data_IF_836085897376
#
_entry.id   IF_836085897376
#
_cell.length_a   1.000
_cell.length_b   1.000
_cell.length_c   1.000
_cell.angle_alpha   90.00
_cell.angle_beta   90.00
_cell.angle_gamma   90.00
#
_symmetry.space_group_name_H-M   'P 1'
#
loop_
_entity.id
_entity.type
_entity.pdbx_description
1 polymer ?
#
# COMPACT_ATOMS: atom_id res chain seq x y z
N UNK A 1 -3.24 16.14 -16.16
CA UNK A 1 -3.43 16.27 -17.46
C UNK A 1 -2.71 16.09 -18.20
N UNK A 2 -0.94 16.01 -18.36
CA UNK A 2 -0.18 15.51 -19.47
C UNK A 2 0.01 13.23 -18.98
N UNK A 3 -0.01 13.32 -17.49
CA UNK A 3 -0.16 12.00 -17.25
C UNK A 3 -1.34 10.82 -17.82
N UNK A 4 -2.32 11.72 -17.47
CA UNK A 4 -3.80 11.26 -18.37
C UNK A 4 -3.62 11.24 -19.51
N UNK A 5 -3.23 12.11 -20.43
CA UNK A 5 -2.95 11.94 -21.93
C UNK A 5 -1.95 11.15 -22.39
N UNK A 6 -0.95 10.54 -21.46
CA UNK A 6 0.00 9.60 -21.86
C UNK A 6 -0.62 8.06 -21.32
N UNK A 7 -1.22 7.83 -20.59
CA UNK A 7 -1.86 6.84 -19.78
C UNK A 7 -0.62 6.77 -18.69
N UNK A 8 -0.16 7.38 -18.41
CA UNK A 8 0.43 7.40 -16.95
C UNK A 8 0.08 7.73 -15.50
N UNK A 9 0.50 6.89 -14.54
CA UNK A 9 -0.07 6.57 -13.43
C UNK A 9 0.65 8.06 -12.60
N UNK A 10 -0.07 8.74 -12.09
CA UNK A 10 0.23 10.19 -11.98
C UNK A 10 1.37 10.23 -10.27
N UNK A 11 0.99 9.04 -9.67
CA UNK A 11 1.54 8.82 -8.39
C UNK A 11 3.05 8.56 -8.43
N UNK A 12 3.37 7.18 -9.24
CA UNK A 12 4.24 6.74 -9.73
C UNK A 12 5.19 7.56 -10.70
N UNK A 13 4.39 7.97 -11.71
CA UNK A 13 5.29 9.18 -12.45
C UNK A 13 6.00 10.33 -11.31
N UNK A 14 5.22 10.85 -10.78
CA UNK A 14 5.98 12.04 -9.56
C UNK A 14 6.66 11.46 -8.86
N UNK A 15 6.49 10.48 -7.80
CA UNK A 15 7.48 9.58 -7.24
C UNK A 15 8.80 9.57 -7.49
N UNK A 16 9.00 8.74 -9.30
CA UNK A 16 9.92 8.69 -10.43
C UNK A 16 10.72 9.65 -10.18
N UNK A 17 9.98 10.78 -10.93
CA UNK A 17 10.62 12.11 -11.07
C UNK A 17 11.33 12.41 -9.96
N UNK A 18 10.78 12.62 -8.46
CA UNK A 18 11.06 13.31 -7.37
C UNK A 18 12.47 12.30 -6.55
N UNK A 19 12.11 11.06 -6.86
CA UNK A 19 14.00 10.48 -6.86
C UNK A 19 14.66 10.42 -7.61
N UNK A 20 14.57 10.78 -9.13
CA UNK A 20 15.83 11.16 -9.70
C UNK A 20 16.45 12.80 -9.45
N UNK A 21 14.87 13.78 -8.91
CA UNK A 21 15.54 15.25 -8.51
C UNK A 21 16.15 14.88 -7.60
N UNK A 22 16.25 14.29 -6.25
CA UNK A 22 16.42 13.92 -4.91
C UNK A 22 17.95 13.11 -5.06
N UNK A 23 18.10 12.59 -6.44
CA UNK A 23 19.36 11.90 -6.35
C UNK A 23 20.59 12.69 -7.26
N UNK A 24 20.06 13.49 -8.07
CA UNK A 24 20.39 14.44 -9.19
C UNK A 24 21.07 15.55 -7.92
N UNK A 25 20.77 16.13 -6.97
CA UNK A 25 20.93 17.18 -6.14
C UNK A 25 21.94 16.71 -5.18
N UNK A 26 21.91 15.51 -4.90
CA UNK A 26 22.69 14.13 -4.15
C UNK A 26 24.15 14.20 -4.92
N UNK A 27 24.11 14.52 -6.21
CA UNK A 27 24.98 14.05 -6.94
C UNK A 27 25.58 12.60 -7.40
N UNK A 28 24.39 11.78 -6.79
CA UNK A 28 24.04 10.27 -7.31
C UNK A 28 23.65 9.94 -8.74
N UNK A 29 23.11 11.28 -9.25
CA UNK A 29 22.29 10.97 -10.32
C UNK A 29 23.27 12.12 -11.06
N UNK A 30 23.54 12.14 -12.59
CA UNK A 30 24.54 12.94 -13.32
C UNK A 30 23.95 13.67 -14.29
N UNK A 31 23.83 14.52 -15.57
CA UNK A 31 23.33 14.85 -16.82
C UNK A 31 23.87 14.32 -17.59
N UNK A 32 24.62 12.99 -17.76
CA UNK A 32 25.70 11.88 -18.21
C UNK A 32 24.24 10.98 -18.22
N UNK A 33 23.91 10.34 -16.59
CA UNK A 33 23.01 9.40 -16.57
C UNK A 33 21.05 10.01 -17.38
N UNK A 34 21.09 11.33 -17.24
CA UNK A 34 19.71 11.88 -17.44
C UNK A 34 20.02 12.23 -19.14
N UNK A 35 20.89 12.25 -19.87
CA UNK A 35 21.05 12.43 -21.32
C UNK A 35 20.53 13.77 -21.49
N UNK A 36 21.27 14.47 -20.50
CA UNK A 36 21.93 16.56 -20.44
C UNK A 36 20.37 17.23 -19.53
N UNK A 37 19.61 16.48 -18.96
CA UNK A 37 18.28 16.72 -18.38
C UNK A 37 18.74 17.26 -16.96
N UNK A 38 19.18 18.27 -16.41
CA UNK A 38 18.99 18.63 -14.79
C UNK A 38 18.26 18.66 -14.31
N UNK A 39 17.97 17.41 -13.23
CA UNK A 39 16.91 17.56 -12.59
C UNK A 39 16.92 18.20 -10.86
N UNK A 40 16.31 19.48 -10.86
CA UNK A 40 16.12 20.12 -9.45
C UNK A 40 15.00 20.27 -8.72
N UNK A 41 14.95 20.06 -7.78
CA UNK A 41 13.43 20.30 -7.09
C UNK A 41 12.91 21.87 -6.99
N UNK A 42 11.93 22.22 -7.41
CA UNK A 42 10.82 23.08 -7.82
C UNK A 42 11.21 23.30 -9.41
N UNK A 43 12.35 22.96 -9.96
CA UNK A 43 12.19 23.31 -11.66
C UNK A 43 10.82 22.40 -12.55
N UNK A 44 9.60 23.59 -12.60
CA UNK A 44 8.79 22.94 -13.56
C UNK A 44 9.05 22.60 -14.71
N UNK A 45 10.00 22.75 -15.71
CA UNK A 45 10.26 22.53 -16.47
C UNK A 45 11.05 21.55 -17.28
N UNK A 46 12.01 21.45 -15.97
CA UNK A 46 12.50 19.72 -16.31
C UNK A 46 11.93 18.83 -15.76
N UNK A 47 10.54 19.22 -14.75
CA UNK A 47 9.27 17.88 -14.86
C UNK A 47 8.47 17.75 -15.34
N UNK A 48 8.07 18.51 -16.64
CA UNK A 48 7.42 18.45 -17.63
C UNK A 48 7.96 17.73 -18.28
N UNK A 49 9.35 18.11 -18.68
CA UNK A 49 10.10 17.24 -19.57
C UNK A 49 10.08 16.20 -19.42
N UNK A 50 10.32 15.43 -18.28
CA UNK A 50 10.63 13.96 -18.06
C UNK A 50 9.23 13.21 -17.51
N UNK A 51 8.40 14.10 -17.42
CA UNK A 51 6.92 13.55 -17.82
C UNK A 51 7.17 13.07 -19.72
N UNK A 52 7.13 13.83 -20.54
CA UNK A 52 6.92 13.42 -21.86
C UNK A 52 7.77 12.54 -21.86
N UNK A 53 9.80 12.21 -21.58
CA UNK A 53 10.73 11.31 -21.94
C UNK A 53 10.06 10.26 -21.82
N UNK A 54 9.37 9.88 -20.16
CA UNK A 54 8.78 8.75 -19.75
C UNK A 54 7.80 8.07 -20.30
N UNK A 55 6.78 9.02 -20.99
CA UNK A 55 5.91 8.87 -21.67
C UNK A 55 6.14 7.97 -22.69
N UNK A 56 7.05 8.75 -23.36
CA UNK A 56 7.89 8.12 -24.57
C UNK A 56 8.62 6.91 -25.02
N UNK A 57 9.20 6.33 -23.52
CA UNK A 57 10.26 5.92 -23.72
C UNK A 57 11.32 6.56 -24.11
N UNK A 58 11.58 7.80 -24.15
CA UNK A 58 12.80 8.71 -25.15
C UNK A 58 14.27 8.70 -23.99
N UNK A 59 15.12 8.67 -24.86
CA UNK A 59 16.41 9.01 -24.29
C UNK A 59 17.10 7.96 -23.15
N UNK A 60 17.97 8.36 -22.51
CA UNK A 60 18.64 7.99 -21.39
C UNK A 60 17.21 7.58 -19.63
N UNK A 61 16.83 9.20 -20.01
CA UNK A 61 16.20 9.62 -18.28
C UNK A 61 14.72 8.95 -18.47
N UNK A 62 14.18 9.21 -19.64
CA UNK A 62 12.64 8.46 -20.00
C UNK A 62 12.90 6.52 -19.79
N UNK A 63 13.89 6.23 -20.60
CA UNK A 63 14.20 4.83 -19.91
C UNK A 63 14.32 4.53 -18.75
N UNK A 64 14.88 4.58 -17.84
CA UNK A 64 15.15 4.80 -16.75
C UNK A 64 13.93 4.65 -15.69
N UNK A 65 13.32 5.85 -15.84
CA UNK A 65 11.88 6.83 -15.32
C UNK A 65 10.60 5.75 -15.27
N UNK A 66 10.86 5.39 -16.72
CA UNK A 66 9.92 4.29 -16.95
C UNK A 66 9.57 2.84 -16.51
N UNK A 67 10.89 2.75 -15.78
CA UNK A 67 10.77 1.53 -15.37
C UNK A 67 10.21 1.33 -13.61
N UNK A 68 10.26 2.79 -13.13
CA UNK A 68 9.10 2.74 -11.87
C UNK A 68 11.10 2.77 -10.56
N UNK A 69 10.46 3.19 -9.52
CA UNK A 69 11.70 3.69 -8.72
C UNK A 69 12.42 2.91 -8.21
N UNK A 70 11.86 1.54 -7.77
CA UNK A 70 12.86 0.32 -7.22
C UNK A 70 13.15 0.19 -8.32
N UNK A 71 13.51 -0.75 -9.62
CA UNK A 71 13.97 -0.76 -11.06
C UNK A 71 14.88 0.38 -11.25
N UNK A 72 14.64 1.45 -11.19
CA UNK A 72 15.17 2.56 -11.66
C UNK A 72 16.79 2.90 -10.45
N UNK A 73 16.44 2.59 -8.88
CA UNK A 73 16.88 2.55 -8.28
C UNK A 73 17.83 1.44 -8.37
N UNK A 74 17.67 0.63 -8.58
CA UNK A 74 18.67 -0.70 -8.51
C UNK A 74 19.64 -0.63 -9.30
N UNK A 75 18.90 0.18 -10.52
CA UNK A 75 19.58 -0.03 -11.91
C UNK A 75 20.73 1.20 -12.12
N UNK A 76 20.66 2.48 -10.74
CA UNK A 76 21.52 3.24 -10.79
C UNK A 76 22.62 3.16 -9.68
N UNK A 77 22.19 2.15 -8.64
CA UNK A 77 22.96 2.01 -7.55
C UNK A 77 23.07 3.27 -6.70
N UNK A 78 24.37 3.18 -6.12
CA UNK A 78 25.10 4.48 -5.49
C UNK A 78 24.68 4.74 -4.39
N UNK A 79 24.04 3.69 -4.17
CA UNK A 79 23.03 3.86 -2.55
C UNK A 79 21.49 5.09 -2.69
N UNK A 80 21.15 5.04 -4.32
CA UNK A 80 19.61 5.56 -4.31
C UNK A 80 18.88 4.84 -4.17
N UNK A 81 18.93 3.43 -3.74
CA UNK A 81 17.86 2.70 -3.44
C UNK A 81 17.32 2.78 -1.91
N UNK A 82 18.47 3.29 -1.49
CA UNK A 82 17.64 4.21 0.35
C UNK A 82 17.12 5.20 0.53
N UNK A 83 16.47 5.76 -0.71
CA UNK A 83 15.74 6.69 -1.06
C UNK A 83 14.54 6.84 -1.42
N UNK A 84 14.41 5.51 -2.17
CA UNK A 84 13.44 5.31 -3.13
C UNK A 84 12.66 4.27 -2.26
N UNK A 85 11.27 5.61 -2.27
CA UNK A 85 10.12 5.13 -1.56
C UNK A 85 9.12 4.41 -2.24
N UNK A 86 8.90 3.22 -2.18
CA UNK A 86 8.25 2.00 -2.34
C UNK A 86 7.98 1.60 -1.80
N UNK A 87 6.38 0.59 -1.35
CA UNK A 87 6.42 -0.51 -1.18
C UNK A 87 5.40 -1.80 -1.76
N UNK A 88 6.69 -2.91 -2.18
CA UNK A 88 6.69 -4.04 -2.89
C UNK A 88 7.17 -3.42 -4.34
N UNK A 89 7.95 -2.55 -4.82
CA UNK A 89 7.62 -1.48 -5.71
C UNK A 89 7.18 -0.80 -6.58
N UNK A 90 5.60 -0.78 -5.64
CA UNK A 90 4.49 0.47 -6.19
C UNK A 90 4.97 1.20 -5.14
N UNK A 91 5.47 2.92 -5.88
CA UNK A 91 5.73 4.25 -5.19
C UNK A 91 4.75 4.89 -4.23
N UNK A 92 5.00 5.11 -3.42
CA UNK A 92 4.25 5.71 -1.99
C UNK A 92 3.39 7.03 -2.34
N UNK A 93 1.76 6.74 -2.00
CA UNK A 93 0.86 7.84 -2.46
C UNK A 93 1.46 9.25 -1.34
N UNK A 94 0.26 10.23 -1.58
CA UNK A 94 0.98 11.30 -0.85
C UNK A 94 0.49 11.42 0.82
N UNK A 95 0.33 10.53 1.28
CA UNK A 95 0.26 10.70 2.61
C UNK A 95 1.36 9.58 2.94
N UNK A 96 1.72 10.97 4.52
CA UNK A 96 2.55 10.56 4.99
C UNK A 96 2.23 9.22 6.47
N UNK A 97 3.20 8.50 6.45
CA UNK A 97 3.02 7.16 6.96
C UNK A 97 3.68 8.16 8.77
N UNK A 98 4.16 8.70 9.14
CA UNK A 98 5.21 9.03 10.32
C UNK A 98 3.31 9.77 10.72
N UNK A 99 2.76 9.91 10.29
CA UNK A 99 1.47 11.37 10.36
C UNK A 99 0.26 10.13 10.72
N UNK A 100 0.27 8.93 9.84
CA UNK A 100 -1.54 8.27 9.76
C UNK A 100 -0.10 6.57 10.43
N UNK A 101 0.03 6.48 11.15
CA UNK A 101 0.62 5.08 11.73
C UNK A 101 0.40 3.87 10.64
N UNK A 102 -1.03 3.57 11.38
CA UNK A 102 -1.87 2.68 10.37
C UNK A 102 -2.06 2.27 9.09
N UNK A 103 -2.48 3.33 8.35
CA UNK A 103 -2.41 3.60 7.03
C UNK A 103 -0.77 3.12 6.55
N UNK A 104 0.23 3.82 7.22
CA UNK A 104 1.62 3.22 7.39
C UNK A 104 1.78 1.97 7.19
N UNK A 105 1.46 1.11 7.95
CA UNK A 105 1.33 -0.52 8.06
C UNK A 105 0.26 -1.09 7.46
N UNK A 106 -1.41 -0.58 7.01
CA UNK A 106 -1.87 -0.66 5.39
C UNK A 106 -0.91 -0.95 4.46
N UNK A 107 0.09 -0.13 4.01
CA UNK A 107 0.69 -0.04 2.95
C UNK A 107 1.78 -1.75 3.02
N UNK A 108 2.29 -1.53 3.97
CA UNK A 108 2.99 -2.71 4.09
C UNK A 108 2.25 -4.01 3.84
N UNK A 109 1.16 -4.27 4.02
CA UNK A 109 -0.27 -5.67 3.85
C UNK A 109 -1.14 -5.42 3.09
N UNK A 110 -0.82 -4.51 2.37
CA UNK A 110 -1.21 -4.39 1.06
C UNK A 110 -0.63 -5.09 0.05
N UNK A 111 -2.01 -6.23 -0.77
CA UNK A 111 -1.50 -6.82 -1.56
C UNK A 111 -0.63 -6.48 -3.53
N UNK A 112 -1.13 -5.00 -3.13
CA UNK A 112 -0.74 -4.52 -4.42
C UNK A 112 0.23 -3.38 -3.91
N UNK A 113 0.51 -3.22 -3.04
CA UNK A 113 1.95 -2.39 -2.61
C UNK A 113 1.64 -0.99 -2.07
N UNK A 114 2.44 0.00 -2.05
CA UNK A 114 1.46 0.72 -1.39
C UNK A 114 0.43 1.53 -1.83
N UNK A 115 -0.71 1.17 -1.45
CA UNK A 115 -2.23 1.48 -1.73
C UNK A 115 -2.79 2.16 -0.57
N UNK A 116 -3.49 3.43 -0.68
CA UNK A 116 -4.01 4.38 -0.09
C UNK A 116 -5.88 4.34 -0.12
N UNK A 117 -6.48 3.77 -1.30
CA UNK A 117 -7.80 3.70 -1.69
C UNK A 117 -8.36 2.75 -0.75
N UNK A 118 -8.07 1.08 -0.51
CA UNK A 118 -8.17 0.06 0.09
C UNK A 118 -7.67 0.56 1.73
N UNK A 119 -7.24 1.21 1.69
CA UNK A 119 -6.94 1.68 3.38
C UNK A 119 -7.67 2.49 4.10
N UNK A 120 -6.68 2.13 5.48
CA UNK A 120 -7.46 3.45 6.10
C UNK A 120 -6.48 4.95 6.61
N UNK A 121 -7.94 6.04 6.30
CA UNK A 121 -7.03 7.31 6.69
C UNK A 121 -7.02 7.65 8.17
N UNK A 122 -5.94 7.08 8.97
CA UNK A 122 -6.18 7.15 10.85
C UNK A 122 -6.50 8.87 11.18
N UNK A 123 -6.40 9.94 10.48
CA UNK A 123 -7.03 11.12 10.70
C UNK A 123 -8.44 11.44 10.75
N UNK A 124 -9.07 10.46 10.30
CA UNK A 124 -10.52 11.06 10.24
C UNK A 124 -11.46 10.32 11.10
N UNK A 125 -10.52 9.51 12.07
CA UNK A 125 -11.22 8.90 12.92
C UNK A 125 -10.46 9.30 14.50
N UNK A 126 -9.81 10.62 14.40
CA UNK A 126 -9.34 10.52 15.89
C UNK A 126 -10.49 11.93 16.67
N UNK A 127 -11.65 11.75 16.03
CA UNK A 127 -12.35 12.62 16.78
C UNK A 127 -14.22 11.85 16.46
N UNK A 128 -15.09 12.18 17.15
CA UNK A 128 -16.40 12.27 17.09
C UNK A 128 -17.14 12.44 15.59
N UNK A 129 -17.08 11.57 14.54
CA UNK A 129 -17.99 11.86 13.34
C UNK A 129 -18.67 10.37 12.53
N UNK A 130 -18.62 11.52 11.00
CA UNK A 130 -19.46 10.39 10.39
C UNK A 130 -18.69 9.19 9.90
N UNK A 131 -17.22 9.34 9.73
CA UNK A 131 -16.31 7.76 9.49
C UNK A 131 -16.58 6.89 10.58
N UNK A 132 -16.56 7.20 11.88
CA UNK A 132 -16.61 6.69 13.32
C UNK A 132 -18.09 6.13 13.68
N UNK A 133 -19.01 7.05 13.40
CA UNK A 133 -20.59 6.56 13.57
C UNK A 133 -20.47 5.23 12.56
N UNK A 134 -20.24 5.75 11.31
CA UNK A 134 -20.42 4.26 10.03
C UNK A 134 -19.71 2.82 11.02
N UNK A 135 -18.33 3.29 11.13
CA UNK A 135 -18.09 2.23 11.57
C UNK A 135 -17.98 1.81 13.32
N UNK A 136 -19.27 2.12 13.57
CA UNK A 136 -20.02 1.34 15.08
C UNK A 136 -21.08 0.93 14.22
N UNK A 137 -21.01 0.53 13.28
CA UNK A 137 -22.12 -0.64 12.56
C UNK A 137 -21.74 -2.19 12.88
N UNK A 138 -20.22 -2.12 12.84
CA UNK A 138 -19.61 -3.72 13.05
C UNK A 138 -19.06 -3.81 14.17
N UNK A 139 -18.67 -2.66 15.33
CA UNK A 139 -18.20 -2.58 16.52
C UNK A 139 -18.14 -1.21 17.14
N UNK A 140 -18.32 -1.41 18.70
CA UNK A 140 -17.91 -0.07 19.56
C UNK A 140 -16.71 0.49 19.95
N UNK A 141 -17.00 0.91 18.25
CA UNK A 141 -15.18 1.52 18.14
C UNK A 141 -15.16 2.81 18.88
N UNK A 142 -13.67 3.26 19.24
CA UNK A 142 -13.97 4.67 19.88
C UNK A 142 -12.91 5.08 19.17
N UNK A 143 -13.03 6.99 19.50
CA UNK A 143 -11.38 7.51 18.32
C UNK A 143 -10.80 7.14 18.67
N UNK A 144 -9.58 7.46 17.63
CA UNK A 144 -8.05 6.99 17.96
C UNK A 144 -7.04 7.90 17.63
N UNK A 145 -5.91 7.86 18.48
CA UNK A 145 -4.84 8.25 18.14
C UNK A 145 -4.08 8.41 16.83
N UNK A 146 -3.52 10.13 16.12
CA UNK A 146 -2.90 9.48 15.28
C UNK A 146 -1.57 8.71 15.03
N UNK A 147 -1.19 8.84 16.14
CA UNK A 147 0.09 7.48 16.26
C UNK A 147 -0.04 6.40 17.40
N UNK A 148 0.78 5.53 16.97
CA UNK A 148 0.88 4.51 17.85
C UNK A 148 -0.50 3.57 16.81
N UNK A 149 0.07 1.95 18.13
CA UNK A 149 -1.23 0.99 17.26
C UNK A 149 -1.97 0.28 18.50
N UNK A 150 -2.66 1.18 19.38
CA UNK A 150 -3.81 0.78 20.07
C UNK A 150 -4.64 -0.44 19.58
N UNK A 151 -5.33 -1.37 20.47
CA UNK A 151 -5.94 -2.75 20.07
C UNK A 151 -7.45 -2.29 19.38
N UNK A 152 -7.74 -1.16 19.68
CA UNK A 152 -9.03 -0.35 19.20
C UNK A 152 -8.52 0.56 17.54
N UNK A 153 -7.56 0.85 17.44
CA UNK A 153 -6.79 1.61 15.92
C UNK A 153 -6.43 0.04 15.67
N UNK A 154 -5.79 -1.42 15.71
CA UNK A 154 -5.58 -2.45 15.27
C UNK A 154 -6.74 -2.07 14.76
N UNK A 155 -8.05 -2.90 15.48
CA UNK A 155 -9.23 -3.51 14.84
C UNK A 155 -9.80 -2.45 14.03
N UNK A 156 -9.64 -1.19 14.28
CA UNK A 156 -10.39 -0.25 13.28
C UNK A 156 -10.34 -0.63 11.90
N UNK A 157 -8.60 -0.45 11.67
CA UNK A 157 -7.64 -0.70 10.25
C UNK A 157 -8.25 -2.03 10.46
N UNK A 158 -8.00 -3.24 10.47
CA UNK A 158 -8.55 -4.72 10.21
C UNK A 158 -9.60 -4.73 9.73
N UNK A 159 -10.77 -4.05 10.17
CA UNK A 159 -12.33 -4.17 9.57
C UNK A 159 -12.36 -3.22 8.83
N UNK A 160 -12.04 -2.15 8.78
CA UNK A 160 -12.02 -1.60 7.32
C UNK A 160 -11.86 -1.61 6.12
N UNK A 161 -9.99 -2.23 6.06
CA UNK A 161 -9.30 -2.64 4.80
C UNK A 161 -10.26 -4.11 4.98
N UNK A 162 -10.85 -4.73 5.57
CA UNK A 162 -11.35 -6.23 5.14
C UNK A 162 -12.84 -5.32 4.66
N UNK A 163 -13.18 -4.46 4.81
CA UNK A 163 -14.60 -4.41 4.29
C UNK A 163 -14.21 -3.69 2.76
N UNK A 164 -13.06 -3.05 2.87
CA UNK A 164 -12.62 -2.34 1.79
C UNK A 164 -11.99 -3.57 0.52
N UNK A 165 -11.67 -4.40 0.71
CA UNK A 165 -11.65 -5.88 -0.17
C UNK A 165 -12.96 -6.23 -0.55
N UNK A 166 -13.49 -6.74 0.59
CA UNK A 166 -15.41 -6.75 0.27
C UNK A 166 -15.77 -5.71 -0.99
N UNK A 167 -15.56 -4.51 -0.81
CA UNK A 167 -16.11 -3.48 -1.21
C UNK A 167 -15.60 -3.06 -2.94
N UNK A 168 -14.44 -3.47 -2.88
CA UNK A 168 -13.28 -3.91 -4.16
C UNK A 168 -14.00 -5.25 -4.94
N UNK A 169 -14.23 -5.88 -4.39
CA UNK A 169 -14.80 -7.37 -4.76
C UNK A 169 -16.25 -7.13 -5.68
N UNK A 170 -17.35 -6.02 -4.92
CA UNK A 170 -18.80 -5.94 -5.79
C UNK A 170 -18.63 -5.02 -6.54
N UNK A 171 -17.64 -4.12 -6.97
CA UNK A 171 -17.26 -3.08 -7.88
C UNK A 171 -17.67 -1.45 -6.90
N UNK A 172 -18.21 -1.60 -6.24
CA UNK A 172 -18.28 -0.48 -5.33
C UNK A 172 -17.47 0.52 -5.05
N UNK A 173 -17.71 2.19 -5.61
CA UNK A 173 -17.36 2.96 -5.35
C UNK A 173 -16.82 3.54 -4.16
N UNK A 174 -15.63 3.21 -3.12
CA UNK A 174 -15.39 4.12 -1.66
C UNK A 174 -15.70 5.05 -1.57
N UNK A 175 -16.00 6.10 -2.28
CA UNK A 175 -16.27 7.41 -2.06
C UNK A 175 -17.84 7.49 -1.79
N UNK A 176 -19.07 6.21 -2.10
CA UNK A 176 -19.88 6.67 -1.94
C UNK A 176 -20.41 6.11 -0.32
N UNK A 177 -20.78 7.08 0.23
CA UNK A 177 -21.00 6.74 1.66
C UNK A 177 -21.85 5.90 2.18
N UNK A 178 -22.16 4.48 1.92
CA UNK A 178 -23.16 3.68 2.12
C UNK A 178 -23.09 3.07 3.42
N UNK A 179 -23.23 2.92 4.38
CA UNK A 179 -23.51 2.33 5.83
C UNK A 179 -23.43 0.85 5.65
N UNK A 180 -22.72 0.39 6.32
CA UNK A 180 -22.95 -1.38 6.11
C UNK A 180 -24.09 -1.88 6.42
N UNK A 181 -25.20 -1.95 7.14
CA UNK A 181 -26.41 -2.09 6.87
C UNK A 181 -27.11 -1.83 5.60
N UNK A 182 -26.52 -0.65 5.04
CA UNK A 182 -27.33 -0.15 3.49
C UNK A 182 -26.55 -1.44 2.89
N UNK A 183 -25.47 -1.45 2.88
CA UNK A 183 -24.88 -2.50 1.62
C UNK A 183 -25.24 -3.71 1.75
N UNK A 184 -25.70 -4.27 3.08
CA UNK A 184 -26.28 -5.52 3.43
C UNK A 184 -27.57 -5.57 2.27
N UNK A 185 -28.42 -4.60 2.34
CA UNK A 185 -29.66 -4.43 1.47
C UNK A 185 -29.25 -4.00 0.16
N UNK A 186 -28.34 -3.53 -0.12
CA UNK A 186 -27.60 -3.44 -1.59
C UNK A 186 -27.44 -5.09 -2.13
N UNK A 187 -26.63 -5.47 -1.14
CA UNK A 187 -26.62 -6.93 -2.11
C UNK A 187 -27.36 -8.05 -2.13
N UNK A 188 -27.80 -7.82 -0.98
CA UNK A 188 -29.10 -8.79 -0.82
C UNK A 188 -30.55 -8.59 -2.02
N UNK A 189 -30.46 -6.98 -2.20
CA UNK A 189 -31.60 -6.90 -2.97
C UNK A 189 -30.78 -7.37 -4.41
N UNK A 190 -29.99 -7.03 -4.60
CA UNK A 190 -29.02 -7.59 -5.59
C UNK A 190 -29.34 -8.75 -6.60
N UNK A 191 -28.74 -9.70 -5.48
CA UNK A 191 -28.47 -11.39 -5.95
C UNK A 191 -29.70 -12.08 -5.02
N UNK A 192 -30.95 -11.67 -4.44
CA UNK A 192 -31.64 -12.65 -3.61
C UNK A 192 -31.13 -13.67 -2.56
N UNK A 193 -29.63 -13.01 -2.36
CA UNK A 193 -29.68 -13.81 -0.97
C UNK A 193 -29.56 -12.99 0.34
N UNK A 194 -29.88 -13.71 1.49
CA UNK A 194 -29.95 -13.25 2.78
C UNK A 194 -28.73 -12.98 3.59
N UNK A 195 -27.63 -12.57 3.32
CA UNK A 195 -26.80 -12.24 4.17
C UNK A 195 -26.86 -10.85 4.93
N UNK A 196 -25.38 -11.14 5.97
CA UNK A 196 -25.42 -9.69 6.63
C UNK A 196 -24.17 -9.47 6.62
N UNK A 197 -23.57 -8.46 7.85
CA UNK A 197 -22.15 -7.58 7.64
C UNK A 197 -21.33 -8.85 8.18
N UNK A 198 -21.58 -9.80 8.67
CA UNK A 198 -20.48 -10.49 9.23
C UNK A 198 -19.85 -11.47 8.32
N UNK A 199 -20.94 -12.01 7.29
CA UNK A 199 -20.54 -12.87 5.90
C UNK A 199 -19.80 -11.76 4.94
N UNK A 200 -20.06 -10.58 5.20
CA UNK A 200 -19.81 -9.71 3.66
C UNK A 200 -18.41 -9.79 4.48
N UNK A 201 -18.21 -9.10 5.57
CA UNK A 201 -16.55 -9.17 6.22
C UNK A 201 -15.76 -10.14 5.83
N UNK A 202 -16.10 -11.56 6.07
CA UNK A 202 -15.93 -12.60 5.71
C UNK A 202 -15.24 -12.78 4.39
N UNK A 203 -16.28 -12.53 3.27
CA UNK A 203 -16.05 -12.33 2.00
C UNK A 203 -14.95 -11.33 1.91
N UNK A 204 -14.85 -10.01 2.41
CA UNK A 204 -13.57 -9.38 2.69
C UNK A 204 -12.21 -9.89 3.10
N UNK A 205 -12.27 -10.92 4.24
CA UNK A 205 -11.11 -11.61 4.90
C UNK A 205 -10.64 -12.47 3.77
N UNK A 206 -11.57 -13.55 2.85
CA UNK A 206 -11.66 -14.25 2.08
C UNK A 206 -10.20 -13.36 0.89
N UNK A 207 -10.79 -12.55 0.38
CA UNK A 207 -10.40 -11.42 -0.41
C UNK A 207 -9.25 -11.21 -0.25
N UNK A 208 -8.58 -10.88 0.79
CA UNK A 208 -7.29 -10.41 1.44
C UNK A 208 -6.70 -11.65 1.53
N UNK A 209 -7.15 -13.45 2.00
CA UNK A 209 -6.20 -13.53 1.85
C UNK A 209 -5.82 -14.61 0.84
N UNK A 210 -6.89 -14.63 -0.14
CA UNK A 210 -6.70 -15.70 -1.95
C UNK A 210 -5.29 -14.16 -1.92
N UNK A 211 -5.65 -13.41 -2.18
CA UNK A 211 -4.46 -12.00 -2.57
C UNK A 211 -2.75 -11.91 -2.12
N UNK A 212 -3.31 -12.68 -0.47
CA UNK A 212 -1.99 -12.88 0.47
C UNK A 212 -1.37 -14.00 -0.39
N UNK A 213 -2.29 -15.66 -0.89
CA UNK A 213 -1.59 -16.36 -1.20
C UNK A 213 -1.23 -15.96 -2.56
N UNK A 214 -1.66 -15.34 -3.52
CA UNK A 214 -1.23 -15.37 -4.82
C UNK A 214 0.04 -14.47 -4.41
N UNK A 215 0.16 -13.45 -3.77
CA UNK A 215 1.46 -12.71 -3.45
C UNK A 215 2.69 -13.88 -3.39
N UNK A 216 2.34 -14.70 -2.02
CA UNK A 216 3.38 -15.96 -1.93
C UNK A 216 3.71 -16.74 -3.19
N UNK A 217 2.94 -17.24 -3.43
CA UNK A 217 3.23 -18.12 -4.77
C UNK A 217 4.04 -17.24 -5.80
N UNK A 218 4.31 -16.43 -5.98
CA UNK A 218 4.70 -14.90 -6.62
C UNK A 218 6.46 -14.82 -5.98
N UNK A 219 6.47 -15.43 -4.95
CA UNK A 219 7.30 -15.76 -4.09
C UNK A 219 8.04 -14.34 -3.31
N UNK A 220 6.93 -13.74 -3.11
CA UNK A 220 7.01 -12.58 -2.14
C UNK A 220 6.74 -12.81 -0.55
N UNK A 221 6.95 -12.60 0.34
CA UNK A 221 7.12 -13.37 1.76
C UNK A 221 6.51 -11.71 2.69
N UNK A 222 6.41 -12.15 4.45
CA UNK A 222 6.54 -11.36 5.51
C UNK A 222 7.22 -10.33 5.33
N UNK A 223 8.75 -10.67 4.41
CA UNK A 223 9.98 -9.58 4.16
C UNK A 223 9.75 -8.59 3.61
N UNK A 224 9.04 -8.42 2.30
CA UNK A 224 8.38 -7.60 1.83
C UNK A 224 7.19 -6.68 2.13
N UNK A 225 6.91 -6.81 3.20
CA UNK A 225 5.67 -6.60 4.25
C UNK A 225 6.86 -5.23 4.61
N UNK A 226 7.09 -4.44 4.28
CA UNK A 226 8.28 -3.46 4.77
C UNK A 226 8.20 -2.18 4.74
N UNK A 227 8.12 -1.04 5.44
CA UNK A 227 8.20 0.64 4.78
C UNK A 227 9.87 1.14 4.57
N UNK A 228 9.70 1.66 3.68
CA UNK A 228 11.04 2.83 3.78
C UNK A 228 11.65 3.30 4.97
N UNK A 229 13.01 3.08 5.63
CA UNK A 229 13.32 3.60 6.03
C UNK A 229 13.18 5.02 7.08
N UNK A 230 13.11 6.00 5.76
CA UNK A 230 12.94 7.08 6.07
C UNK A 230 11.75 7.27 7.31
N UNK A 231 11.07 6.57 7.28
CA UNK A 231 9.62 6.64 8.18
C UNK A 231 10.11 6.38 9.52
N UNK A 232 11.01 5.89 9.66
CA UNK A 232 11.96 6.10 11.27
C UNK A 232 12.20 7.04 11.87
N UNK A 233 13.01 7.91 10.59
CA UNK A 233 13.42 8.90 10.90
C UNK A 233 12.71 10.13 11.31
N UNK A 234 12.80 10.92 12.12
CA UNK A 234 12.80 12.17 12.03
C UNK A 234 12.71 13.00 10.57
N UNK A 235 12.03 13.76 10.78
CA UNK A 235 11.58 14.85 9.95
C UNK A 235 12.86 15.72 9.39
N UNK A 236 13.43 16.13 8.23
CA UNK A 236 14.43 16.56 8.33
C UNK A 236 14.77 17.87 8.84
N UNK A 237 13.71 18.38 8.58
CA UNK A 237 13.19 20.00 8.88
C UNK A 237 12.44 20.04 9.98
N UNK A 238 11.97 21.14 10.95
CA UNK A 238 10.99 21.10 11.66
C UNK A 238 9.51 21.89 10.60
N UNK A 239 8.72 21.04 10.36
CA UNK A 239 7.61 21.23 9.78
C UNK A 239 6.35 21.71 10.27
N UNK A 240 5.43 22.24 9.95
CA UNK A 240 4.30 22.28 10.78
C UNK A 240 3.29 20.95 10.95
N UNK A 241 4.12 19.63 10.03
CA UNK A 241 3.37 18.31 10.34
C UNK A 241 3.41 18.10 11.66
N UNK A 242 2.88 17.38 12.60
CA UNK A 242 2.57 17.08 13.98
C UNK A 242 3.16 15.62 14.14
N UNK A 243 3.61 14.88 12.91
CA UNK A 243 4.14 14.10 12.57
C UNK A 243 4.91 13.28 13.53
N UNK A 244 5.10 12.03 14.19
CA UNK A 244 6.45 10.98 14.41
C UNK A 244 6.68 10.24 14.09
N UNK A 245 8.12 10.08 13.75
CA UNK A 245 8.42 8.66 13.48
C UNK A 245 7.83 7.36 14.10
N UNK A 246 7.87 6.24 12.95
CA UNK A 246 7.59 4.98 13.67
C UNK A 246 8.16 4.57 14.20
N UNK A 247 8.40 3.56 15.47
CA UNK A 247 8.94 2.53 15.96
C UNK A 247 8.74 1.28 15.32
N UNK A 248 10.32 1.11 14.86
CA UNK A 248 10.38 -0.88 14.67
C UNK A 248 9.63 -1.44 15.11
N UNK A 249 9.82 -1.62 16.28
CA UNK A 249 9.32 -2.90 17.43
C UNK A 249 7.62 -2.76 17.67
N UNK A 250 6.91 -1.61 17.67
CA UNK A 250 5.58 -1.22 17.26
C UNK A 250 4.97 -1.60 16.20
N UNK A 251 5.95 -1.07 15.31
CA UNK A 251 5.36 -1.69 13.98
C UNK A 251 5.29 -2.79 13.43
N UNK A 252 6.06 -3.85 13.91
CA UNK A 252 6.73 -5.52 13.85
C UNK A 252 5.22 -5.53 14.49
N UNK A 253 5.13 -5.07 15.93
CA UNK A 253 3.97 -5.72 16.71
C UNK A 253 2.74 -5.79 16.07
N UNK A 254 2.52 -4.47 15.49
CA UNK A 254 1.48 -4.39 14.61
C UNK A 254 1.01 -5.28 13.79
N UNK A 255 2.62 -5.34 13.12
CA UNK A 255 2.18 -6.29 11.73
C UNK A 255 1.83 -7.63 12.04
N UNK A 256 2.24 -8.62 13.10
CA UNK A 256 2.32 -9.21 14.08
C UNK A 256 1.27 -9.71 14.06
N UNK A 257 0.16 -8.60 14.60
CA UNK A 257 -1.42 -8.80 15.12
C UNK A 257 -2.04 -8.79 13.82
N UNK A 258 -1.98 -8.15 12.76
CA UNK A 258 -2.71 -8.12 11.69
C UNK A 258 -2.78 -9.29 11.37
N UNK A 259 -1.43 -10.22 11.57
CA UNK A 259 -1.09 -11.76 10.60
C UNK A 259 -2.29 -12.50 11.31
N UNK A 260 -2.03 -12.68 12.37
CA UNK A 260 -3.25 -13.27 13.60
C UNK A 260 -4.41 -12.92 13.82
N UNK A 261 -4.63 -11.57 13.32
CA UNK A 261 -6.04 -11.24 13.13
C UNK A 261 -6.91 -11.49 11.93
N UNK A 262 -6.11 -11.74 10.37
CA UNK A 262 -6.61 -12.34 9.51
C UNK A 262 -6.58 -14.14 9.13
N UNK A 263 -5.72 -14.59 10.55
CA UNK A 263 -5.50 -16.01 10.96
C UNK A 263 -4.30 -16.66 10.18
N UNK A 264 -3.57 -15.83 9.77
CA UNK A 264 -1.69 -16.18 9.26
C UNK A 264 -1.44 -16.47 10.01
N UNK A 265 0.24 -17.04 10.11
CA UNK A 265 1.08 -17.53 10.81
C UNK A 265 2.15 -15.77 11.12
N UNK A 266 3.16 -15.96 12.03
CA UNK A 266 4.04 -14.62 12.47
C UNK A 266 4.69 -14.58 11.00
N UNK A 267 4.67 -15.53 9.86
CA UNK A 267 5.45 -15.15 8.61
C UNK A 267 4.77 -14.56 7.66
N UNK A 268 3.73 -14.35 8.47
CA UNK A 268 2.29 -13.84 6.94
C UNK A 268 1.94 -14.76 6.32
N UNK A 269 2.03 -16.35 6.68
CA UNK A 269 1.28 -17.68 5.79
C UNK A 269 -0.09 -17.80 6.37
N UNK A 270 -1.10 -17.93 5.55
CA UNK A 270 -2.11 -18.23 6.24
C UNK A 270 -2.09 -19.76 6.66
N UNK A 271 -3.03 -20.13 7.64
CA UNK A 271 -2.48 -21.43 8.41
C UNK A 271 -3.62 -22.08 7.60
N UNK A 272 -3.70 -24.02 7.97
CA UNK A 272 -4.62 -24.62 7.14
C UNK A 272 -5.80 -24.60 7.71
N UNK A 273 -6.27 -24.24 8.99
CA UNK A 273 -7.19 -24.01 9.59
C UNK A 273 -8.22 -23.05 8.92
N UNK A 274 -7.58 -21.13 8.65
CA UNK A 274 -8.03 -20.52 8.30
C UNK A 274 -8.24 -20.66 6.72
N UNK A 275 -7.56 -21.25 5.89
CA UNK A 275 -7.72 -21.77 4.78
C UNK A 275 -9.16 -22.62 4.04
N UNK A 276 -9.29 -23.80 5.21
CA UNK A 276 -10.76 -24.43 5.50
C UNK A 276 -11.63 -23.65 5.97
N UNK A 277 -11.46 -22.63 6.60
CA UNK A 277 -12.88 -21.53 7.21
C UNK A 277 -13.08 -20.96 6.38
N UNK A 278 -12.06 -20.33 5.10
CA UNK A 278 -12.05 -19.54 3.77
C UNK A 278 -12.71 -20.33 2.80
N UNK A 279 -13.00 -21.42 2.57
CA UNK A 279 -13.14 -22.26 1.80
C UNK A 279 -11.74 -22.26 0.66
N UNK A 280 -10.61 -21.76 0.97
CA UNK A 280 -9.49 -21.77 0.02
C UNK A 280 -8.26 -23.20 0.25
N UNK A 281 -9.31 -24.23 0.67
CA UNK A 281 -8.21 -25.37 1.06
C UNK A 281 -7.59 -25.39 -0.29
N UNK A 282 -7.75 -25.90 -1.63
CA UNK A 282 -7.19 -26.14 -2.99
C UNK A 282 -5.93 -25.55 -2.84
N UNK A 283 -6.09 -23.81 -2.50
CA UNK A 283 -4.87 -23.61 -2.83
C UNK A 283 -3.75 -23.40 -1.46
N UNK A 284 -3.79 -24.48 -0.88
CA UNK A 284 -2.81 -24.79 0.59
C UNK A 284 -1.22 -24.86 -0.38
N UNK A 285 -1.12 -25.59 -1.19
CA UNK A 285 0.37 -25.61 -2.29
C UNK A 285 0.93 -23.94 -1.94
N UNK A 286 -0.05 -22.83 -2.28
CA UNK A 286 0.89 -21.23 -2.58
C UNK A 286 1.30 -21.02 -0.87
N UNK A 287 0.99 -21.72 -0.15
CA UNK A 287 1.56 -20.97 1.00
C UNK A 287 2.88 -22.04 1.48
N UNK A 288 3.23 -22.64 0.78
CA UNK A 288 4.31 -23.57 0.64
C UNK A 288 5.54 -22.66 -0.08
N UNK A 289 6.76 -21.86 0.59
CA UNK A 289 7.51 -21.16 0.06
C UNK A 289 8.18 -22.14 -1.78
N UNK A 290 8.52 -20.98 -2.29
CA UNK A 290 8.71 -21.12 -4.05
C UNK A 290 9.76 -22.18 -3.46
N UNK A 291 10.62 -22.92 -3.98
CA UNK A 291 11.83 -23.45 -4.18
C UNK A 291 12.89 -22.25 -4.59
N UNK A 292 13.64 -21.70 -4.11
CA UNK A 292 14.78 -20.56 -4.39
C UNK A 292 15.34 -21.13 -5.44
N UNK A 293 15.12 -21.20 -6.62
CA UNK A 293 16.46 -21.73 -7.63
C UNK A 293 15.76 -21.94 -9.00
N UNK A 294 14.42 -21.66 -9.60
CA UNK A 294 13.90 -21.61 -10.49
C UNK A 294 13.75 -20.42 -11.02
N UNK A 295 14.82 -19.53 -11.51
CA UNK A 295 14.85 -18.67 -12.10
C UNK A 295 15.08 -19.19 -13.76
N UNK A 296 13.67 -19.77 -14.25
CA UNK A 296 13.42 -20.16 -15.51
C UNK A 296 12.65 -19.22 -16.24
N UNK A 297 13.45 -18.23 -17.10
CA UNK A 297 12.24 -17.23 -18.02
C UNK A 297 11.26 -18.40 -18.89
N UNK A 298 9.83 -18.00 -18.33
CA UNK A 298 8.77 -18.82 -18.82
C UNK A 298 8.74 -17.97 -20.39
N UNK A 299 8.61 -19.04 -21.15
CA UNK A 299 8.51 -18.23 -22.55
C UNK A 299 7.11 -17.85 -22.75
#
# INVERSE_FOLDING_TARGET
>A
ERCAALGLDSISTGMSIAWAMEAFEKGLLTTDDTGGVELRFGDTEAMMRAVELIGHREGPLGNLLAEGVKRASEQIGRGTEEFALHVKGQELPLHEPRIKHALGMGYMVSPTGADHMHNMHDTVFGAEGPALTRMREYKDFQPIQAHGFDENKLELHYTFTTWRHFTDSVGLCHFLPYSPSQMVGVINGMTGWDTDIDELLEAGRRTATISRLYNLREGMTGKDDALPKRFFDRFRHDNSATGQPLDEAELDAALKWHYRRNGWDDQGIPTPETLRELGLEEYAKQAAPFPVGAHGVRP
#
